data_IF_064608468249
#
_entry.id   IF_064608468249
#
_cell.length_a   1.000
_cell.length_b   1.000
_cell.length_c   1.000
_cell.angle_alpha   90.00
_cell.angle_beta   90.00
_cell.angle_gamma   90.00
#
_symmetry.space_group_name_H-M   'P 1'
#
loop_
_entity.id
_entity.type
_entity.pdbx_description
1 polymer ?
#
# COMPACT_ATOMS: atom_id res chain seq x y z
N UNK A 1 19.43 18.72 -7.73
CA UNK A 1 18.36 19.12 -8.43
C UNK A 1 17.27 19.90 -6.97
N UNK A 2 16.14 20.50 -7.49
CA UNK A 2 15.51 20.61 -6.41
C UNK A 2 14.42 19.45 -6.56
N UNK A 3 14.08 19.10 -4.59
CA UNK A 3 13.18 18.01 -4.47
C UNK A 3 11.80 18.35 -4.97
N UNK A 4 11.19 17.42 -5.81
CA UNK A 4 10.00 17.86 -6.41
C UNK A 4 9.10 16.79 -6.07
N UNK A 5 7.60 17.02 -5.99
CA UNK A 5 7.04 16.22 -5.43
C UNK A 5 5.89 15.70 -6.64
N UNK A 6 5.54 14.11 -6.58
CA UNK A 6 4.90 13.63 -8.17
C UNK A 6 3.30 13.01 -7.88
N UNK A 7 2.34 13.56 -7.75
CA UNK A 7 1.20 13.08 -7.35
C UNK A 7 0.54 12.56 -8.71
N UNK A 8 0.44 11.10 -8.55
CA UNK A 8 -0.64 10.29 -9.23
C UNK A 8 -1.91 9.23 -8.79
N UNK A 9 -2.87 8.85 -9.61
CA UNK A 9 -3.80 7.84 -9.14
C UNK A 9 -3.04 6.58 -9.33
N UNK A 10 -3.24 5.70 -8.48
CA UNK A 10 -2.89 4.12 -8.57
C UNK A 10 -3.02 3.70 -9.69
N UNK A 11 -3.74 4.18 -10.85
CA UNK A 11 -4.19 3.70 -12.04
C UNK A 11 -3.86 4.31 -13.51
N UNK A 12 -2.62 5.18 -12.77
CA UNK A 12 -1.81 6.18 -13.93
C UNK A 12 -0.70 5.19 -14.29
N UNK A 13 -0.31 5.97 -15.50
CA UNK A 13 0.79 5.14 -16.05
C UNK A 13 2.35 4.94 -14.93
N UNK A 14 1.92 5.84 -14.26
CA UNK A 14 3.59 7.00 -13.39
C UNK A 14 3.62 5.61 -12.46
N UNK A 15 2.47 5.00 -11.75
CA UNK A 15 2.68 3.69 -10.73
C UNK A 15 2.42 2.45 -11.93
N UNK A 16 2.62 2.67 -12.79
CA UNK A 16 2.71 0.91 -13.81
C UNK A 16 3.85 1.48 -15.15
N UNK A 17 5.17 0.99 -15.10
CA UNK A 17 5.96 1.28 -16.41
C UNK A 17 7.01 2.18 -16.24
N UNK A 18 7.09 2.97 -15.16
CA UNK A 18 8.01 3.60 -14.59
C UNK A 18 8.83 3.06 -14.12
N UNK A 19 10.65 3.42 -14.40
CA UNK A 19 12.07 2.85 -13.90
C UNK A 19 12.18 3.91 -13.07
N UNK A 20 11.87 4.26 -11.51
CA UNK A 20 12.62 5.07 -10.76
C UNK A 20 14.01 4.12 -9.96
N UNK A 21 14.93 4.48 -10.36
CA UNK A 21 16.50 3.60 -10.70
C UNK A 21 17.16 4.94 -9.10
N UNK A 22 17.87 4.12 -8.70
CA UNK A 22 18.88 5.09 -7.63
C UNK A 22 17.79 5.97 -6.95
N UNK A 23 18.68 7.19 -6.80
CA UNK A 23 18.20 8.18 -5.88
C UNK A 23 17.10 9.14 -6.32
N UNK A 24 16.38 8.66 -7.05
CA UNK A 24 15.15 8.92 -8.43
C UNK A 24 14.22 9.06 -7.30
N UNK A 25 13.82 8.33 -6.23
CA UNK A 25 12.58 8.38 -5.87
C UNK A 25 12.80 8.42 -3.93
N UNK A 26 12.73 9.13 -3.25
CA UNK A 26 13.27 9.11 -1.69
C UNK A 26 12.26 8.71 -1.08
N UNK A 27 10.74 8.95 -1.34
CA UNK A 27 9.55 8.43 -0.36
C UNK A 27 8.23 7.88 -1.56
N UNK A 28 7.16 6.99 -1.37
CA UNK A 28 6.30 7.30 -1.41
C UNK A 28 5.48 6.96 -0.63
N UNK A 29 4.15 7.67 -0.75
CA UNK A 29 2.85 7.47 -0.10
C UNK A 29 1.85 6.72 -0.98
N UNK A 30 1.23 5.95 -0.31
CA UNK A 30 -0.39 5.57 -0.57
C UNK A 30 -1.52 6.13 -0.26
N UNK A 31 -2.39 7.15 -0.26
CA UNK A 31 -3.29 7.45 0.56
C UNK A 31 -4.51 6.52 0.03
N UNK A 32 -4.96 6.48 1.30
CA UNK A 32 -6.23 5.25 1.16
C UNK A 32 -5.98 4.00 1.05
N UNK A 33 -7.23 2.86 0.78
CA UNK A 33 -7.34 1.81 -0.09
C UNK A 33 -7.82 1.74 -1.40
N UNK A 34 -7.01 1.49 -2.24
CA UNK A 34 -7.61 1.85 -3.59
C UNK A 34 -8.50 0.85 -3.71
N UNK A 35 -9.57 0.41 -3.32
CA UNK A 35 -10.42 -0.34 -3.76
C UNK A 35 -11.35 -0.18 -5.06
N UNK A 36 -11.24 -0.57 -5.94
CA UNK A 36 -12.32 0.03 -7.06
C UNK A 36 -13.62 -0.32 -6.74
N UNK A 37 -14.52 0.88 -7.65
CA UNK A 37 -15.94 1.54 -7.76
C UNK A 37 -16.51 0.16 -7.53
N UNK A 38 -17.47 0.09 -6.17
CA UNK A 38 -18.10 -1.31 -6.05
C UNK A 38 -19.84 -0.95 -6.72
N UNK A 39 -19.97 0.10 -6.99
CA UNK A 39 -21.35 0.71 -7.67
C UNK A 39 -21.75 0.11 -9.18
N UNK A 40 -20.30 -0.15 -9.78
CA UNK A 40 -20.25 -0.91 -11.21
C UNK A 40 -21.10 -2.00 -11.43
N UNK A 41 -21.94 -1.69 -12.42
CA UNK A 41 -22.44 -3.56 -13.06
C UNK A 41 -21.24 -4.92 -12.89
N UNK A 42 -20.03 -4.19 -13.38
CA UNK A 42 -18.77 -5.16 -13.53
C UNK A 42 -18.30 -5.54 -12.34
N UNK A 43 -17.98 -4.68 -11.89
CA UNK A 43 -17.46 -4.82 -10.16
C UNK A 43 -18.67 -6.00 -9.50
N UNK A 44 -19.97 -5.67 -9.56
CA UNK A 44 -20.82 -6.27 -8.75
C UNK A 44 -21.34 -7.58 -9.44
N UNK A 45 -20.71 -8.05 -11.04
CA UNK A 45 -20.71 -9.34 -11.38
C UNK A 45 -19.48 -10.12 -11.32
N UNK A 46 -18.29 -9.42 -10.69
CA UNK A 46 -17.00 -10.22 -10.19
C UNK A 46 -17.21 -10.66 -8.66
N UNK A 47 -18.03 -9.66 -8.14
CA UNK A 47 -17.73 -10.01 -6.62
C UNK A 47 -19.04 -11.39 -6.11
N UNK A 48 -20.17 -11.04 -7.44
CA UNK A 48 -21.19 -12.19 -7.10
C UNK A 48 -20.38 -13.31 -7.70
N UNK A 49 -19.52 -13.22 -8.73
CA UNK A 49 -18.97 -14.67 -9.02
C UNK A 49 -18.11 -15.17 -8.14
N UNK A 50 -17.47 -13.95 -7.42
CA UNK A 50 -16.56 -14.31 -6.35
C UNK A 50 -17.47 -14.92 -4.79
N UNK A 51 -18.56 -14.69 -4.08
CA UNK A 51 -19.39 -14.97 -3.63
C UNK A 51 -19.82 -16.48 -3.89
N UNK A 52 -20.26 -17.18 -4.91
CA UNK A 52 -20.53 -18.06 -5.41
C UNK A 52 -19.23 -19.11 -4.82
N UNK A 53 -18.24 -18.30 -5.38
CA UNK A 53 -16.80 -19.74 -5.56
C UNK A 53 -16.33 -19.85 -3.71
N UNK A 54 -16.46 -18.68 -3.08
CA UNK A 54 -15.71 -18.77 -1.98
C UNK A 54 -16.61 -18.59 -1.02
N UNK A 55 -18.16 -17.72 -1.08
CA UNK A 55 -18.87 -17.82 -0.32
C UNK A 55 -18.67 -16.27 0.68
N UNK A 56 -20.26 -15.75 0.60
CA UNK A 56 -20.47 -13.90 1.27
C UNK A 56 -20.22 -13.95 2.20
N UNK A 57 -19.59 -15.25 2.94
CA UNK A 57 -19.39 -14.66 4.32
C UNK A 57 -18.37 -15.02 4.74
N UNK A 58 -17.43 -15.72 4.04
CA UNK A 58 -15.99 -16.39 4.21
C UNK A 58 -15.65 -17.29 5.11
N UNK A 59 -16.81 -17.84 5.46
CA UNK A 59 -16.35 -19.18 6.43
C UNK A 59 -15.61 -20.42 5.63
N UNK A 60 -15.29 -20.14 4.60
CA UNK A 60 -14.49 -21.24 3.86
C UNK A 60 -12.85 -20.68 3.45
N UNK A 61 -12.82 -19.22 4.66
CA UNK A 61 -11.62 -18.65 4.48
C UNK A 61 -11.47 -16.94 4.27
N UNK A 62 -11.51 -16.48 3.19
CA UNK A 62 -12.11 -15.31 2.72
C UNK A 62 -12.74 -14.86 2.21
N UNK A 63 -14.01 -13.73 2.12
CA UNK A 63 -15.12 -13.71 1.24
C UNK A 63 -14.76 -13.54 -0.18
N UNK A 64 -15.95 -13.64 -0.61
CA UNK A 64 -15.63 -13.07 -2.31
C UNK A 64 -15.74 -11.18 -2.78
N UNK A 65 -15.76 -10.28 -1.34
CA UNK A 65 -15.43 -9.40 -1.64
C UNK A 65 -14.25 -9.24 -0.97
N UNK A 66 -13.34 -9.72 -0.21
CA UNK A 66 -12.13 -10.12 0.13
C UNK A 66 -10.88 -10.32 -1.15
N UNK A 67 -11.24 -11.57 -1.50
CA UNK A 67 -11.08 -12.12 -2.81
C UNK A 67 -11.12 -11.25 -3.81
N UNK A 68 -12.04 -10.50 -4.08
CA UNK A 68 -12.02 -10.07 -5.51
C UNK A 68 -11.67 -8.55 -5.58
N UNK A 69 -11.63 -7.81 -4.40
CA UNK A 69 -11.74 -6.42 -4.66
C UNK A 69 -10.18 -6.00 -3.24
N UNK A 70 -10.50 -6.57 -2.06
CA UNK A 70 -9.36 -6.21 -1.09
C UNK A 70 -7.92 -6.71 -1.13
N UNK A 71 -8.08 -7.85 -1.50
CA UNK A 71 -6.75 -8.31 -1.87
C UNK A 71 -6.00 -7.82 -3.47
N UNK A 72 -6.64 -7.26 -4.23
CA UNK A 72 -5.82 -6.52 -5.26
C UNK A 72 -5.62 -5.41 -4.95
N UNK A 73 -6.54 -4.77 -3.88
CA UNK A 73 -6.29 -3.16 -3.86
C UNK A 73 -4.85 -3.62 -2.83
N UNK A 74 -4.94 -4.17 -1.69
CA UNK A 74 -3.54 -4.16 -1.56
C UNK A 74 -2.39 -4.16 -2.19
N UNK A 75 -2.74 -5.27 -2.68
CA UNK A 75 -1.10 -5.64 -3.69
C UNK A 75 -0.84 -4.94 -4.37
N UNK A 76 -1.84 -4.06 -5.51
CA UNK A 76 -1.85 -2.46 -5.68
C UNK A 76 -1.03 -1.74 -5.24
N UNK A 77 -1.63 -1.72 -3.85
CA UNK A 77 -0.59 -0.60 -3.10
C UNK A 77 0.44 -1.01 -2.72
N UNK A 78 1.03 -2.16 -2.33
CA UNK A 78 2.15 -3.03 -1.80
C UNK A 78 2.77 -2.38 -3.40
N UNK A 79 2.61 -2.64 -4.53
CA UNK A 79 3.30 -2.74 -5.72
C UNK A 79 3.67 -1.17 -6.05
N UNK A 80 2.92 -0.17 -5.65
CA UNK A 80 3.04 1.16 -5.50
C UNK A 80 4.41 1.76 -4.99
N UNK A 81 4.48 1.27 -3.69
CA UNK A 81 5.40 1.68 -2.55
C UNK A 81 6.51 0.76 -2.45
N UNK A 82 6.63 -0.37 -2.92
CA UNK A 82 7.62 -1.29 -3.36
C UNK A 82 8.63 -0.53 -4.93
N UNK A 83 8.46 0.63 -5.39
CA UNK A 83 9.28 1.17 -5.89
C UNK A 83 10.08 2.13 -5.56
N UNK A 84 10.28 2.44 -4.03
CA UNK A 84 11.19 3.15 -3.50
C UNK A 84 12.27 2.90 -3.53
N UNK A 85 12.25 0.85 -2.89
CA UNK A 85 13.60 0.22 -2.67
C UNK A 85 13.31 -0.86 -3.61
N UNK A 86 14.55 -1.44 -4.10
CA UNK A 86 14.71 -2.46 -5.43
C UNK A 86 15.51 -2.97 -4.91
N UNK A 87 16.76 -2.83 -4.30
CA UNK A 87 17.75 -3.06 -4.10
C UNK A 87 18.47 -3.40 -2.54
N UNK A 88 19.33 -4.23 -1.99
CA UNK A 88 20.10 -3.87 -0.76
C UNK A 88 20.22 -2.93 -0.11
N UNK A 89 21.09 -2.31 -1.15
CA UNK A 89 21.91 -0.76 -1.32
C UNK A 89 20.51 0.44 -0.90
N UNK A 90 19.20 -0.08 -1.50
CA UNK A 90 18.42 1.49 -1.43
C UNK A 90 17.78 1.54 -0.57
N UNK A 91 18.13 3.14 0.08
CA UNK A 91 16.95 3.21 0.96
C UNK A 91 16.11 4.35 0.82
N UNK A 92 14.65 4.48 1.56
CA UNK A 92 13.62 5.08 1.28
C UNK A 92 12.16 5.13 2.20
N UNK A 93 11.68 6.03 2.23
CA UNK A 93 10.79 5.74 2.88
C UNK A 93 9.67 5.22 2.18
N UNK A 94 8.40 4.38 2.90
CA UNK A 94 7.57 4.08 2.30
C UNK A 94 6.15 4.50 3.37
N UNK A 95 5.30 4.31 2.35
CA UNK A 95 3.70 5.22 3.31
C UNK A 95 2.32 4.73 3.12
N UNK A 96 2.02 3.89 3.89
CA UNK A 96 0.39 3.58 3.95
C UNK A 96 -0.68 4.92 4.63
N UNK A 97 -1.08 5.92 4.16
CA UNK A 97 -1.58 6.79 4.57
C UNK A 97 -3.19 6.67 4.53
N UNK A 98 -3.68 5.51 5.69
CA UNK A 98 -4.98 4.97 6.19
C UNK A 98 -5.08 4.34 6.89
N UNK A 99 -5.67 4.37 8.01
CA UNK A 99 -5.91 3.90 9.23
C UNK A 99 -5.73 2.53 9.36
N UNK A 100 -6.71 1.60 8.08
CA UNK A 100 -6.82 0.27 8.09
C UNK A 100 -5.70 -0.31 7.64
N UNK A 101 -4.82 0.04 7.69
CA UNK A 101 -3.36 -0.12 7.80
C UNK A 101 -2.69 -0.48 9.23
N UNK A 102 -3.25 0.19 9.68
CA UNK A 102 -2.50 0.32 11.32
C UNK A 102 -3.36 -0.28 12.39
N UNK A 103 -4.52 -0.12 12.09
CA UNK A 103 -5.36 -0.85 13.19
C UNK A 103 -6.34 -1.55 12.88
N UNK A 104 -6.45 -2.87 13.65
CA UNK A 104 -6.77 -4.31 13.72
C UNK A 104 -8.84 -3.72 14.09
N UNK A 105 -9.55 -3.55 13.45
CA UNK A 105 -10.71 -3.34 13.08
C UNK A 105 -11.48 -4.03 12.03
N UNK A 106 -12.62 -4.30 11.95
CA UNK A 106 -13.58 -4.95 10.93
C UNK A 106 -13.30 -4.69 9.68
N UNK A 107 -12.77 -3.47 9.14
CA UNK A 107 -12.45 -2.96 8.08
C UNK A 107 -11.24 -2.75 7.67
N UNK A 108 -10.10 -3.69 8.69
CA UNK A 108 -8.64 -3.90 8.73
C UNK A 108 -8.54 -4.42 7.23
N UNK A 109 -6.94 -3.91 6.74
CA UNK A 109 -6.60 -4.46 5.49
C UNK A 109 -5.32 -4.79 5.78
N UNK A 110 -4.78 -4.84 7.22
CA UNK A 110 -3.26 -5.13 7.61
C UNK A 110 -3.06 -6.59 7.25
N UNK A 111 -4.62 -7.74 8.08
CA UNK A 111 -4.15 -8.94 7.44
C UNK A 111 -3.41 -9.24 6.38
N UNK A 112 -4.10 -8.44 5.03
CA UNK A 112 -3.64 -8.97 3.70
C UNK A 112 -2.08 -8.49 3.28
N UNK A 113 -1.00 -7.42 4.58
CA UNK A 113 0.12 -7.55 4.06
C UNK A 113 0.80 -8.83 4.64
N UNK A 114 1.67 -9.05 3.73
CA UNK A 114 2.88 -10.13 3.94
C UNK A 114 2.87 -10.22 5.84
N UNK A 115 3.49 -10.86 6.37
CA UNK A 115 4.41 -10.85 7.56
C UNK A 115 5.16 -10.57 8.00
N UNK A 116 6.10 -10.18 7.03
CA UNK A 116 7.19 -9.68 7.11
C UNK A 116 7.48 -8.20 6.60
N UNK A 117 6.39 -7.19 6.16
CA UNK A 117 5.72 -6.24 5.56
C UNK A 117 5.31 -5.83 6.98
N UNK A 118 4.35 -6.58 7.69
CA UNK A 118 3.88 -5.95 8.90
C UNK A 118 4.88 -5.55 10.05
N UNK A 119 5.70 -6.33 10.16
CA UNK A 119 6.36 -6.31 11.11
C UNK A 119 7.61 -4.85 10.85
N UNK A 120 8.01 -4.84 9.62
CA UNK A 120 8.55 -3.56 9.15
C UNK A 120 7.44 -2.26 9.18
N UNK A 121 6.00 -2.35 8.97
CA UNK A 121 5.23 -0.93 9.24
C UNK A 121 5.34 -0.72 10.26
N UNK A 122 5.71 0.79 10.76
CA UNK A 122 5.33 1.05 12.28
C UNK A 122 3.81 2.00 12.01
N UNK A 123 2.98 2.12 13.06
CA UNK A 123 1.76 2.72 12.82
C UNK A 123 2.39 4.20 13.56
N UNK A 124 2.42 5.77 12.85
CA UNK A 124 3.08 6.76 13.21
C UNK A 124 1.70 7.46 13.34
N UNK A 125 1.42 8.72 14.20
CA UNK A 125 0.32 9.44 14.44
C UNK A 125 0.97 10.51 13.54
N UNK A 126 -0.06 11.43 12.60
CA UNK A 126 0.21 12.54 11.64
C UNK A 126 0.81 13.55 12.59
N UNK A 127 0.88 13.70 13.65
CA UNK A 127 1.71 14.76 14.30
C UNK A 127 3.37 14.16 14.22
N UNK A 128 3.70 13.17 14.83
CA UNK A 128 4.54 12.42 14.81
C UNK A 128 5.73 12.00 13.26
N UNK A 129 4.80 12.13 12.76
CA UNK A 129 5.01 12.00 11.12
C UNK A 129 6.47 12.33 10.80
N UNK A 130 6.48 13.88 10.49
CA UNK A 130 8.01 14.53 10.03
C UNK A 130 9.22 14.16 11.14
N UNK A 131 8.88 14.62 12.46
CA UNK A 131 9.80 13.69 13.37
C UNK A 131 10.43 12.17 12.82
N UNK A 132 9.64 11.12 12.56
CA UNK A 132 9.79 10.06 12.28
C UNK A 132 10.47 10.12 11.15
N UNK A 133 10.75 10.94 9.78
CA UNK A 133 11.02 10.87 8.68
C UNK A 133 12.41 11.59 8.94
N UNK A 134 12.46 12.46 9.86
CA UNK A 134 14.08 13.53 9.93
C UNK A 134 14.88 12.01 10.85
N UNK A 135 14.46 11.57 11.79
CA UNK A 135 14.88 10.50 12.62
C UNK A 135 15.74 9.78 11.79
N UNK A 136 14.55 9.29 10.79
CA UNK A 136 15.27 7.83 9.64
C UNK A 136 16.35 8.83 8.73
N UNK A 137 16.22 9.21 8.09
CA UNK A 137 17.40 10.08 7.03
C UNK A 137 18.39 10.34 8.21
N UNK A 138 18.69 10.89 9.40
CA UNK A 138 20.04 11.30 10.28
C UNK A 138 20.62 9.92 10.42
N UNK A 139 19.93 8.52 10.76
CA UNK A 139 20.35 7.20 10.85
C UNK A 139 20.99 6.61 9.48
N UNK A 140 20.53 6.94 8.60
CA UNK A 140 21.15 6.65 7.32
C UNK A 140 22.17 7.27 6.98
N UNK A 141 21.91 8.64 6.85
CA UNK A 141 23.31 9.92 6.78
C UNK A 141 24.15 9.53 7.65
N UNK A 142 24.34 8.93 9.05
CA UNK A 142 25.57 8.55 9.65
C UNK A 142 26.54 7.19 9.59
N UNK A 143 25.76 6.49 8.74
CA UNK A 143 26.20 4.94 8.32
C UNK A 143 26.78 5.29 6.92
N UNK A 144 27.01 6.06 5.96
CA UNK A 144 27.30 5.97 4.78
C UNK A 144 28.75 6.74 4.93
#
# INVERSE_FOLDING_TARGET
>A
GDPKVLVTSLRGTLTEGVDYRGDRLAAAAVCGVPIIDTSSPRTRAVKTAYDRRFGADGRGGRSGFETALTVPAVRKARQAIGRVIRGPDEVGVRAFVDARYARESWDSVRGYLPPAEREEFRPVSPDMLGYGIEQFWSSVGTDR
#
